data_IF_448730911011
#
_entry.id   IF_448730911011
#
_cell.length_a   1.000
_cell.length_b   1.000
_cell.length_c   1.000
_cell.angle_alpha   90.00
_cell.angle_beta   90.00
_cell.angle_gamma   90.00
#
_symmetry.space_group_name_H-M   'P 1'
#
loop_
_entity.id
_entity.type
_entity.pdbx_description
1 polymer ?
#
# COMPACT_ATOMS: atom_id res chain seq x y z
N UNK A 1 -3.56 14.16 14.58
CA UNK A 1 -2.78 13.83 12.96
C UNK A 1 -1.81 12.49 13.36
N UNK A 2 -2.47 11.09 12.81
CA UNK A 2 -1.60 9.71 13.24
C UNK A 2 -0.12 10.50 12.12
N UNK A 3 0.93 9.86 13.19
CA UNK A 3 2.59 9.73 12.81
C UNK A 3 3.01 8.35 12.72
N UNK A 4 3.36 8.17 11.35
CA UNK A 4 3.97 6.89 10.82
C UNK A 4 5.04 6.68 11.47
N UNK A 5 5.65 5.99 11.69
CA UNK A 5 7.39 5.69 12.42
C UNK A 5 8.03 5.98 11.12
N UNK A 6 9.25 6.52 11.20
CA UNK A 6 10.41 6.57 9.93
C UNK A 6 10.79 5.36 9.89
N UNK A 7 10.81 4.58 10.95
CA UNK A 7 11.26 3.59 10.78
C UNK A 7 11.21 2.09 9.24
N UNK A 8 9.54 2.29 9.49
CA UNK A 8 9.32 1.39 8.30
C UNK A 8 9.65 1.64 6.80
N UNK A 9 10.35 3.04 6.91
CA UNK A 9 10.48 3.05 5.35
C UNK A 9 12.39 2.98 5.49
N UNK A 10 12.52 1.90 4.53
CA UNK A 10 13.95 1.44 4.51
C UNK A 10 14.23 1.65 3.44
N UNK A 11 15.88 1.39 3.28
CA UNK A 11 16.71 1.67 1.43
C UNK A 11 16.16 1.20 0.14
N UNK A 12 14.98 0.38 0.46
CA UNK A 12 14.53 -0.79 -0.43
C UNK A 12 12.74 -0.69 -0.66
N UNK A 13 12.43 -0.49 0.45
CA UNK A 13 11.00 -0.75 0.73
C UNK A 13 10.55 0.03 2.35
N UNK A 14 9.06 -0.67 2.46
CA UNK A 14 8.60 -0.01 3.47
C UNK A 14 8.10 -1.31 4.21
N UNK A 15 8.52 -1.51 5.52
CA UNK A 15 8.42 -3.03 6.40
C UNK A 15 8.12 -2.81 7.92
N UNK A 16 7.29 -2.94 8.33
CA UNK A 16 6.84 -2.98 9.78
C UNK A 16 6.06 -4.23 10.47
N UNK A 17 6.17 -4.05 11.71
CA UNK A 17 5.10 -5.33 12.49
C UNK A 17 3.83 -4.79 11.98
N UNK A 18 2.84 -6.09 11.62
CA UNK A 18 1.33 -5.51 11.11
C UNK A 18 0.78 -5.41 12.61
N UNK A 19 -0.14 -4.25 12.61
CA UNK A 19 -0.68 -4.07 13.77
C UNK A 19 -0.35 -3.05 14.86
N UNK A 20 1.02 -2.45 14.80
CA UNK A 20 1.37 -1.77 15.02
C UNK A 20 2.13 -0.84 14.42
N UNK A 21 3.32 -0.95 13.69
CA UNK A 21 3.64 0.13 12.51
C UNK A 21 2.96 -0.04 11.20
N UNK A 22 2.48 -0.98 11.18
CA UNK A 22 1.60 -0.98 9.79
C UNK A 22 -0.06 -1.92 10.41
N UNK A 23 -0.74 -0.33 10.76
CA UNK A 23 -1.93 -0.38 10.43
C UNK A 23 -2.72 -0.40 9.03
N UNK A 24 -3.90 -0.80 9.40
CA UNK A 24 -4.97 -0.56 8.18
C UNK A 24 -4.46 1.00 7.59
N UNK A 25 -4.74 2.35 9.02
CA UNK A 25 -4.39 3.19 8.29
C UNK A 25 -3.14 3.72 8.17
N UNK A 26 -2.47 3.25 8.53
CA UNK A 26 -0.99 3.42 7.87
C UNK A 26 -0.75 3.04 6.53
N UNK A 27 -1.57 1.81 6.22
CA UNK A 27 -1.32 1.09 4.82
C UNK A 27 -2.50 1.87 3.98
N UNK A 28 -3.53 2.61 4.39
CA UNK A 28 -3.99 3.27 3.32
C UNK A 28 -3.52 4.79 3.33
N UNK A 29 -2.44 5.24 4.35
CA UNK A 29 -2.35 6.73 3.59
C UNK A 29 -1.11 6.84 2.93
N UNK A 30 -0.13 5.44 2.77
CA UNK A 30 1.05 4.84 1.87
C UNK A 30 0.41 4.58 0.52
N UNK A 31 -0.77 4.08 0.38
CA UNK A 31 -1.38 4.11 -0.97
C UNK A 31 -2.11 5.66 -1.17
N UNK A 32 -2.63 5.99 -0.73
CA UNK A 32 -2.56 7.49 -0.65
C UNK A 32 -1.38 8.27 -1.27
N UNK A 33 -0.31 8.09 -0.77
CA UNK A 33 1.45 8.77 -1.14
C UNK A 33 1.86 8.05 -2.57
N UNK A 34 1.89 6.69 -2.47
CA UNK A 34 1.56 5.99 -3.69
C UNK A 34 1.05 6.47 -5.17
N UNK A 35 -0.15 6.83 -4.52
CA UNK A 35 -0.89 7.21 -6.04
C UNK A 35 -0.97 8.52 -6.50
N UNK A 36 -0.16 9.69 -5.33
CA UNK A 36 -0.14 10.53 -5.64
C UNK A 36 0.98 11.22 -6.30
N UNK A 37 2.00 10.05 -6.21
CA UNK A 37 3.24 10.06 -6.80
C UNK A 37 3.11 9.63 -8.38
N UNK A 38 2.42 8.27 -8.96
CA UNK A 38 2.01 7.66 -9.07
C UNK A 38 1.35 8.82 -10.35
N UNK A 39 0.39 9.68 -9.93
CA UNK A 39 -0.25 11.07 -10.90
C UNK A 39 0.73 11.95 -11.23
N UNK A 40 1.71 12.27 -10.58
CA UNK A 40 2.08 13.07 -11.02
C UNK A 40 3.43 13.07 -11.98
N UNK A 41 3.76 11.56 -11.95
CA UNK A 41 4.54 10.54 -13.34
C UNK A 41 3.20 10.35 -14.41
N UNK A 42 2.23 10.96 -14.51
CA UNK A 42 1.29 10.80 -15.74
C UNK A 42 0.61 9.08 -15.54
N UNK A 43 0.50 8.43 -14.82
CA UNK A 43 0.07 7.45 -14.53
C UNK A 43 -1.35 7.35 -13.97
N UNK A 44 -2.22 6.47 -14.57
CA UNK A 44 -3.68 6.08 -14.09
C UNK A 44 -4.23 4.80 -13.45
N UNK A 45 -3.16 3.92 -13.44
CA UNK A 45 -3.59 2.62 -12.99
C UNK A 45 -2.27 2.03 -11.87
N UNK A 46 -2.80 0.73 -10.99
CA UNK A 46 -1.93 0.70 -10.80
C UNK A 46 -2.46 -0.91 -10.46
N UNK A 47 -1.18 -1.95 -10.16
CA UNK A 47 -1.43 -3.39 -9.95
C UNK A 47 -1.60 -3.90 -8.30
N UNK A 48 -2.56 -4.60 -7.38
CA UNK A 48 -2.25 -4.69 -6.40
C UNK A 48 -1.98 -5.86 -6.21
N UNK A 49 -1.11 -6.55 -5.59
CA UNK A 49 -0.69 -8.08 -5.21
C UNK A 49 -0.41 -8.33 -3.74
N UNK A 50 -0.50 -9.72 -3.17
CA UNK A 50 -0.31 -9.93 -1.93
C UNK A 50 -0.32 -10.89 -1.88
N UNK A 51 1.15 -11.32 -0.69
CA UNK A 51 1.66 -12.64 -0.41
C UNK A 51 0.59 -13.16 0.83
N UNK A 52 0.60 -14.59 1.18
CA UNK A 52 0.27 -15.37 1.69
C UNK A 52 -0.05 -15.14 3.49
N UNK A 53 0.71 -14.04 3.74
CA UNK A 53 0.53 -13.75 5.47
C UNK A 53 -1.49 -13.01 5.82
N UNK A 54 -1.32 -13.61 7.10
CA UNK A 54 -2.40 -13.41 7.80
C UNK A 54 -3.11 -11.83 7.54
N UNK A 55 -2.12 -10.77 7.46
CA UNK A 55 -2.54 -9.34 7.62
C UNK A 55 -3.03 -9.34 6.65
N UNK A 56 -2.27 -9.86 5.28
CA UNK A 56 -2.15 -9.42 4.30
C UNK A 56 -3.60 -8.85 3.79
N UNK A 57 -4.77 -9.43 3.64
CA UNK A 57 -6.26 -9.42 3.03
C UNK A 57 -6.80 -7.95 3.90
N UNK A 58 -6.17 -7.44 5.19
CA UNK A 58 -6.65 -5.91 5.61
C UNK A 58 -5.77 -4.92 5.33
N UNK A 59 -4.28 -5.60 5.14
CA UNK A 59 -3.27 -4.34 4.77
C UNK A 59 -3.57 -3.94 3.05
N UNK A 60 -3.72 -5.20 2.19
CA UNK A 60 -3.97 -4.76 0.76
C UNK A 60 -5.50 -4.09 0.70
N UNK A 61 -6.32 -4.09 1.33
CA UNK A 61 -7.59 -3.73 1.07
C UNK A 61 -7.50 -2.02 1.29
N UNK A 62 -6.85 -1.82 2.48
CA UNK A 62 -6.40 0.13 2.78
C UNK A 62 -5.26 0.27 2.02
N UNK A 63 -4.64 -0.51 1.41
CA UNK A 63 -3.58 0.10 0.32
C UNK A 63 -4.47 0.69 -0.86
N UNK A 64 -5.28 -0.82 -1.31
CA UNK A 64 -5.63 -0.09 -2.30
C UNK A 64 -7.19 0.81 -2.12
N UNK A 65 -7.59 1.41 -1.00
CA UNK A 65 -8.29 2.08 -1.14
C UNK A 65 -7.87 3.84 -1.13
N UNK A 66 -6.40 3.26 -0.62
CA UNK A 66 -5.86 4.76 -0.64
C UNK A 66 -5.43 5.44 -2.20
N UNK A 67 -5.08 4.09 -3.00
CA UNK A 67 -4.85 4.12 -4.08
C UNK A 67 -5.87 4.93 -5.40
N UNK A 68 -7.21 4.61 -4.64
CA UNK A 68 -8.59 4.57 -5.44
C UNK A 68 -8.56 6.23 -4.88
N UNK A 69 -8.29 6.30 -3.62
CA UNK A 69 -8.86 7.83 -2.96
C UNK A 69 -7.89 9.26 -3.89
N UNK A 70 -6.66 8.55 -3.90
CA UNK A 70 -5.57 9.06 -4.75
C UNK A 70 -6.41 9.33 -6.31
N UNK A 71 -6.78 8.23 -6.86
CA UNK A 71 -7.88 8.36 -7.99
C UNK A 71 -7.16 8.22 -9.31
N UNK A 72 -6.51 6.51 -8.78
CA UNK A 72 -5.96 5.58 -9.35
C UNK A 72 -6.79 5.15 -9.68
N UNK A 73 -7.11 4.22 -10.89
CA UNK A 73 -7.95 2.74 -11.16
C UNK A 73 -6.68 1.55 -10.61
N UNK A 74 -7.08 0.94 -9.89
CA UNK A 74 -6.94 -0.04 -9.31
C UNK A 74 -7.20 -1.62 -9.83
N UNK A 75 -6.05 -2.59 -10.42
CA UNK A 75 -6.09 -4.14 -10.57
C UNK A 75 -5.71 -4.77 -9.49
N UNK A 76 -6.91 -5.02 -8.33
CA UNK A 76 -6.51 -6.09 -7.38
C UNK A 76 -6.51 -7.73 -8.08
N UNK A 77 -4.79 -8.14 -8.08
CA UNK A 77 -4.62 -9.20 -8.33
C UNK A 77 -4.44 -10.25 -7.53
N UNK A 78 -4.58 -10.11 -6.53
CA UNK A 78 -5.17 -11.05 -5.13
C UNK A 78 -3.71 -11.14 -4.61
N UNK A 79 -4.22 -12.82 -4.52
CA UNK A 79 -2.62 -13.92 -3.74
C UNK A 79 -1.66 -13.90 -4.33
N UNK A 80 -0.30 -14.08 -4.53
CA UNK A 80 0.26 -14.19 -5.66
C UNK A 80 2.10 -13.94 -5.01
N UNK A 81 2.64 -14.38 -5.98
CA UNK A 81 4.25 -14.61 -5.63
C UNK A 81 4.46 -12.82 -6.09
N UNK A 82 5.45 -12.32 -5.69
CA UNK A 82 5.88 -11.00 -6.36
C UNK A 82 6.78 -10.99 -8.05
N UNK A 83 6.92 -11.90 -8.39
CA UNK A 83 7.91 -11.63 -9.89
C UNK A 83 6.08 -12.21 -10.73
N UNK A 84 4.86 -12.27 -9.93
CA UNK A 84 4.19 -12.65 -10.93
C UNK A 84 3.59 -11.42 -11.55
#
# INVERSE_FOLDING_TARGET
>A
MMRLSDTIFRAYDIRGIAGQDLTDEAAFLIGRAIGAEAREQGEKAIAVGRDGRLSSPALSQALADGLVQAGLEVYDIGLVPTPV
#
